data_IF_222595949687
#
_entry.id   IF_222595949687
#
_cell.length_a   1.000
_cell.length_b   1.000
_cell.length_c   1.000
_cell.angle_alpha   90.00
_cell.angle_beta   90.00
_cell.angle_gamma   90.00
#
_symmetry.space_group_name_H-M   'P 1'
#
loop_
_entity.id
_entity.type
_entity.pdbx_description
1 polymer ?
#
# COMPACT_ATOMS: atom_id res chain seq x y z
N UNK A 1 11.33 -0.57 -1.44
CA UNK A 1 10.15 -0.36 -0.85
C UNK A 1 9.55 -1.28 -0.12
N UNK A 2 8.50 -1.30 0.76
CA UNK A 2 7.86 -2.53 0.73
C UNK A 2 6.51 -2.41 1.39
N UNK A 3 5.99 -3.20 0.51
CA UNK A 3 4.05 -2.81 1.24
C UNK A 3 3.50 -4.13 1.59
N UNK A 4 2.84 -3.42 2.32
CA UNK A 4 1.69 -4.66 3.45
C UNK A 4 0.48 -4.32 3.00
N UNK A 5 -0.23 -5.71 2.33
CA UNK A 5 -0.89 -6.19 1.70
C UNK A 5 -1.83 -6.66 2.45
N UNK A 6 -3.18 -6.87 2.31
CA UNK A 6 -4.13 -7.39 3.11
C UNK A 6 -5.58 -6.91 2.75
N UNK A 7 -6.58 -7.64 3.61
CA UNK A 7 -7.96 -6.88 3.25
C UNK A 7 -8.15 -6.01 4.25
N UNK A 8 -9.18 -5.55 3.97
CA UNK A 8 -9.82 -4.40 5.26
C UNK A 8 -10.20 -5.04 6.72
N UNK A 9 -9.52 -4.52 7.74
CA UNK A 9 -9.89 -5.11 8.93
C UNK A 9 -8.64 -6.00 8.88
N UNK A 10 -7.58 -6.42 8.15
CA UNK A 10 -6.49 -7.16 8.59
C UNK A 10 -5.61 -6.88 9.67
N UNK A 11 -5.80 -5.44 9.93
CA UNK A 11 -4.83 -4.54 10.88
C UNK A 11 -3.51 -3.83 10.02
N UNK A 12 -3.43 -3.35 9.17
CA UNK A 12 -2.84 -2.51 8.25
C UNK A 12 -2.43 -1.38 8.72
N UNK A 13 -3.34 -0.41 8.88
CA UNK A 13 -3.64 1.06 9.41
C UNK A 13 -3.08 0.99 10.93
N UNK A 14 -3.50 -0.20 11.68
CA UNK A 14 -2.86 -0.65 13.50
C UNK A 14 -1.65 -1.00 13.50
N UNK A 15 -1.02 -1.44 12.25
CA UNK A 15 0.66 -1.74 12.23
C UNK A 15 1.14 -0.47 11.88
N UNK A 16 0.46 -0.07 10.70
CA UNK A 16 1.14 1.20 10.31
C UNK A 16 1.24 2.23 12.01
N UNK A 17 0.18 2.68 11.96
CA UNK A 17 0.04 3.55 13.75
C UNK A 17 0.93 3.29 14.54
N UNK A 18 1.25 2.04 14.55
CA UNK A 18 1.89 1.38 15.98
C UNK A 18 3.59 1.92 15.54
N UNK A 19 4.05 1.63 13.63
CA UNK A 19 5.71 2.08 13.27
C UNK A 19 5.61 3.49 13.49
N UNK A 20 4.71 4.19 13.50
CA UNK A 20 4.67 5.75 13.16
C UNK A 20 4.69 6.27 14.23
N UNK A 21 4.57 5.43 15.55
CA UNK A 21 4.36 5.87 17.48
C UNK A 21 3.23 6.68 17.44
N UNK A 22 2.43 6.46 16.43
CA UNK A 22 1.15 7.41 16.97
C UNK A 22 -0.12 6.04 18.00
N UNK A 23 0.29 5.03 17.63
CA UNK A 23 -0.34 4.05 18.52
C UNK A 23 0.57 3.32 19.86
N UNK A 24 0.45 3.22 20.58
CA UNK A 24 0.98 2.32 21.97
C UNK A 24 0.55 0.68 21.53
N UNK A 25 1.85 0.17 20.95
CA UNK A 25 1.91 -1.88 21.32
C UNK A 25 0.94 -1.95 22.76
N UNK A 26 0.47 -3.02 22.36
CA UNK A 26 -0.24 -3.63 23.57
C UNK A 26 1.01 -4.83 24.35
N UNK A 27 1.43 -5.20 23.64
CA UNK A 27 2.88 -6.19 23.98
C UNK A 27 3.95 -6.15 22.86
N UNK A 28 4.70 -6.87 22.76
CA UNK A 28 5.98 -7.70 21.81
C UNK A 28 7.18 -6.32 22.78
N UNK A 29 7.77 -6.23 21.07
CA UNK A 29 8.58 -5.21 21.11
C UNK A 29 8.76 -4.94 19.84
N UNK A 30 8.49 -3.84 19.25
CA UNK A 30 8.57 -2.71 18.04
C UNK A 30 9.79 -1.82 17.99
N UNK A 31 10.78 -2.12 16.96
CA UNK A 31 12.13 -1.11 16.60
C UNK A 31 11.78 -0.37 15.32
N UNK A 32 11.90 0.96 15.54
CA UNK A 32 12.21 1.55 14.08
C UNK A 32 13.14 2.62 13.87
N UNK A 33 14.17 1.96 13.12
CA UNK A 33 15.17 3.04 12.75
C UNK A 33 16.30 2.72 13.59
N UNK A 34 16.31 1.74 14.67
CA UNK A 34 17.07 1.18 15.55
C UNK A 34 16.56 1.48 16.94
N UNK A 35 15.19 2.39 17.38
CA UNK A 35 14.38 3.03 18.05
C UNK A 35 13.36 1.91 19.00
N UNK A 36 13.18 1.87 19.96
CA UNK A 36 12.19 1.17 20.63
C UNK A 36 10.95 2.57 20.39
N UNK A 37 9.92 2.27 19.79
CA UNK A 37 8.92 3.19 19.79
C UNK A 37 8.20 3.98 21.04
N UNK A 38 8.27 3.14 21.95
CA UNK A 38 7.88 3.43 23.29
C UNK A 38 9.31 4.51 24.29
N UNK A 39 10.02 4.39 23.59
CA UNK A 39 11.54 5.58 23.75
C UNK A 39 11.81 6.46 22.24
N UNK A 40 10.41 6.56 21.65
CA UNK A 40 10.82 7.49 20.48
C UNK A 40 11.04 9.18 20.88
N UNK A 41 11.85 9.30 20.90
CA UNK A 41 12.06 11.22 20.75
C UNK A 41 11.97 11.80 19.55
N UNK A 42 11.68 13.15 19.72
CA UNK A 42 11.75 14.11 18.76
C UNK A 42 12.26 13.83 17.64
N UNK A 43 13.42 13.60 17.81
CA UNK A 43 14.51 13.46 16.86
C UNK A 43 14.66 12.25 16.74
N UNK A 44 13.81 10.96 16.84
CA UNK A 44 13.47 10.01 16.06
C UNK A 44 12.35 10.61 15.16
N UNK A 45 11.28 11.00 15.42
CA UNK A 45 9.95 11.62 14.95
C UNK A 45 10.50 11.86 13.70
N UNK A 46 11.53 13.56 14.27
CA UNK A 46 11.96 13.92 12.42
C UNK A 46 12.98 12.81 11.50
N UNK A 47 12.87 11.87 11.94
CA UNK A 47 13.76 10.90 10.39
C UNK A 47 12.45 9.69 9.92
N UNK A 48 11.20 9.76 10.52
CA UNK A 48 9.93 9.39 9.85
C UNK A 48 9.23 10.79 9.38
N UNK A 49 8.70 10.25 8.38
CA UNK A 49 7.70 11.20 7.44
C UNK A 49 6.39 10.01 7.41
N UNK A 50 5.49 10.75 7.20
CA UNK A 50 3.73 10.37 6.93
C UNK A 50 2.95 11.06 6.20
N UNK A 51 2.07 10.08 4.88
CA UNK A 51 1.15 10.86 4.22
C UNK A 51 -0.12 10.08 4.80
N UNK A 52 -0.80 10.95 5.28
CA UNK A 52 -2.40 11.06 6.24
C UNK A 52 -3.19 11.01 4.67
N UNK A 53 -3.97 9.86 4.90
CA UNK A 53 -5.47 9.98 3.98
C UNK A 53 -6.35 11.16 3.73
N UNK A 54 -6.28 11.60 4.56
CA UNK A 54 -7.38 13.17 4.37
C UNK A 54 -6.44 13.89 5.56
N UNK A 55 -5.57 14.70 5.00
CA UNK A 55 -5.53 16.36 5.89
C UNK A 55 -6.40 17.24 5.00
N UNK A 56 -7.40 17.89 5.09
CA UNK A 56 -8.56 18.93 5.01
C UNK A 56 -7.71 20.32 5.25
N UNK A 57 -7.18 20.54 6.35
CA UNK A 57 -6.94 22.04 6.86
C UNK A 57 -5.87 22.64 6.22
N UNK A 58 -6.07 23.91 6.13
CA UNK A 58 -5.09 24.88 5.67
C UNK A 58 -5.28 25.58 4.43
N UNK A 59 -6.56 25.49 3.90
CA UNK A 59 -7.01 25.92 2.68
C UNK A 59 -7.01 26.97 2.02
N UNK A 60 -6.85 27.88 3.22
CA UNK A 60 -6.26 29.45 2.69
C UNK A 60 -4.55 29.82 2.32
N UNK A 61 -4.08 29.21 2.68
CA UNK A 61 -2.81 29.36 2.98
C UNK A 61 -1.97 28.83 1.09
N UNK A 62 -0.99 29.83 0.78
CA UNK A 62 -0.17 29.36 -0.42
C UNK A 62 0.22 27.91 -0.16
N UNK A 63 0.40 27.09 -1.35
CA UNK A 63 1.83 25.83 -1.38
C UNK A 63 2.87 25.83 -0.69
N UNK A 64 3.60 27.07 -1.09
CA UNK A 64 4.89 27.73 -0.47
C UNK A 64 4.56 28.03 0.82
N UNK A 65 3.78 28.14 0.92
CA UNK A 65 3.80 29.11 2.61
C UNK A 65 3.81 27.80 3.79
N UNK A 66 2.78 27.03 3.37
CA UNK A 66 2.59 25.73 4.35
C UNK A 66 3.68 24.76 4.06
N UNK A 67 4.12 24.58 2.73
CA UNK A 67 5.65 23.49 2.59
C UNK A 67 6.80 24.68 3.88
N UNK A 68 7.11 25.85 3.91
CA UNK A 68 8.24 26.52 4.23
C UNK A 68 7.54 26.72 5.87
N UNK A 69 6.44 26.96 6.35
CA UNK A 69 5.88 26.89 7.91
C UNK A 69 6.39 25.18 8.54
N UNK A 70 5.52 24.07 7.59
CA UNK A 70 5.71 22.51 7.76
C UNK A 70 7.47 22.14 7.61
N UNK A 71 8.45 23.03 7.18
CA UNK A 71 9.97 22.80 7.03
C UNK A 71 10.47 23.31 8.53
N UNK A 72 9.86 24.57 8.84
CA UNK A 72 10.78 25.07 9.95
C UNK A 72 10.99 24.17 11.27
N UNK A 73 9.85 23.20 11.74
CA UNK A 73 9.75 22.58 12.80
C UNK A 73 10.89 21.22 12.22
N UNK A 74 11.31 21.33 11.00
CA UNK A 74 12.55 20.31 10.77
C UNK A 74 13.94 20.72 11.30
N UNK A 75 14.23 22.38 10.90
CA UNK A 75 15.39 22.92 11.12
C UNK A 75 16.19 22.21 12.68
N UNK A 76 15.66 22.06 13.40
CA UNK A 76 16.27 21.69 14.55
C UNK A 76 16.89 20.74 14.30
N UNK A 77 16.47 19.95 13.55
CA UNK A 77 16.86 18.35 13.47
C UNK A 77 18.26 18.72 12.29
N UNK A 78 18.66 19.35 11.42
CA UNK A 78 19.65 19.65 10.67
C UNK A 78 20.83 18.73 11.49
N UNK A 79 21.37 18.14 10.29
CA UNK A 79 22.86 17.89 10.89
C UNK A 79 23.79 17.56 9.52
N UNK A 80 25.07 17.26 9.90
CA UNK A 80 26.04 17.24 8.67
C UNK A 80 25.67 16.00 7.82
N UNK A 81 24.88 15.14 7.98
CA UNK A 81 24.91 13.91 7.03
C UNK A 81 23.15 14.66 6.11
N UNK A 82 22.92 15.09 7.30
CA UNK A 82 20.95 15.17 6.59
C UNK A 82 21.10 16.26 6.58
N UNK A 83 20.43 17.75 5.90
CA UNK A 83 20.83 19.10 5.63
C UNK A 83 19.32 18.56 5.92
N UNK A 84 18.30 19.49 6.78
CA UNK A 84 16.51 19.54 7.67
C UNK A 84 16.41 21.09 7.27
N UNK A 85 15.24 21.47 6.93
CA UNK A 85 14.25 20.39 5.89
C UNK A 85 14.62 20.41 4.45
N UNK A 86 13.83 19.65 3.77
CA UNK A 86 14.09 20.47 2.28
C UNK A 86 13.94 21.73 1.82
N UNK A 87 14.40 22.27 1.18
CA UNK A 87 14.30 23.67 0.42
C UNK A 87 13.27 23.59 -0.29
N UNK A 88 12.57 24.62 -0.21
CA UNK A 88 10.58 24.69 -0.19
C UNK A 88 10.69 24.54 -2.21
N UNK A 89 11.53 25.33 -2.60
CA UNK A 89 11.72 25.22 -4.33
C UNK A 89 12.19 24.23 -4.52
N UNK A 90 13.08 23.52 -3.99
CA UNK A 90 13.55 22.38 -4.17
C UNK A 90 12.25 20.86 -4.38
N UNK A 91 11.48 21.23 -3.36
CA UNK A 91 10.39 20.50 -2.38
C UNK A 91 9.43 20.16 -3.33
N UNK A 92 8.85 21.89 -3.92
CA UNK A 92 7.81 22.00 -5.21
C UNK A 92 8.21 21.23 -5.99
N UNK A 93 9.62 21.21 -6.66
CA UNK A 93 10.21 20.82 -8.30
C UNK A 93 9.84 19.06 -7.84
N UNK A 94 10.31 18.72 -6.68
CA UNK A 94 10.30 17.35 -6.40
C UNK A 94 8.64 16.57 -6.80
N UNK A 95 7.83 17.23 -5.86
CA UNK A 95 6.60 17.11 -5.82
C UNK A 95 5.85 17.75 -7.44
N UNK A 96 6.36 18.50 -8.37
CA UNK A 96 5.78 18.58 -9.21
C UNK A 96 4.52 19.68 -8.87
N UNK A 97 5.09 20.63 -7.91
CA UNK A 97 4.19 21.38 -7.92
C UNK A 97 4.77 22.90 -7.76
N UNK A 98 5.62 23.30 -9.10
CA UNK A 98 6.49 24.46 -8.87
C UNK A 98 5.58 25.63 -9.54
N UNK A 99 4.82 25.10 -10.43
CA UNK A 99 3.90 26.01 -11.08
C UNK A 99 2.72 26.07 -10.15
N UNK A 100 2.63 25.73 -9.22
CA UNK A 100 1.65 25.84 -8.39
C UNK A 100 1.66 26.08 -6.70
N UNK A 101 2.95 26.52 -6.79
CA UNK A 101 4.00 27.53 -5.32
C UNK A 101 2.77 28.56 -4.72
N UNK A 102 2.32 29.31 -5.32
CA UNK A 102 1.62 30.24 -4.91
C UNK A 102 0.03 30.47 -5.04
N UNK A 103 -0.55 29.02 -5.59
CA UNK A 103 -2.03 29.05 -5.19
C UNK A 103 -2.32 28.16 -3.55
N UNK A 104 -3.23 29.29 -4.14
CA UNK A 104 -4.67 28.80 -2.34
C UNK A 104 -4.53 27.08 -2.43
N UNK A 105 -4.30 26.22 -1.38
CA UNK A 105 -4.35 24.83 -1.60
C UNK A 105 -5.96 24.66 -1.72
N UNK A 106 -6.78 25.23 -1.34
CA UNK A 106 -8.30 25.02 -2.23
C UNK A 106 -8.77 25.04 -3.29
N UNK A 107 -7.77 25.39 -4.10
CA UNK A 107 -7.58 25.94 -5.65
C UNK A 107 -6.88 24.83 -6.69
N UNK A 108 -6.15 23.82 -5.40
CA UNK A 108 -5.37 22.84 -6.17
C UNK A 108 -6.92 21.25 -6.76
N UNK A 109 -6.05 20.75 -8.06
CA UNK A 109 -6.74 19.73 -8.25
C UNK A 109 -6.81 18.48 -7.43
N UNK A 110 -7.51 17.41 -7.35
CA UNK A 110 -6.91 16.26 -6.61
C UNK A 110 -5.42 15.99 -6.78
N UNK A 111 -5.19 15.64 -7.60
CA UNK A 111 -4.03 15.32 -7.76
C UNK A 111 -2.79 15.76 -7.58
N UNK A 112 -3.04 17.34 -7.70
CA UNK A 112 -2.18 18.04 -6.97
C UNK A 112 -2.48 18.38 -5.69
N UNK A 113 -3.56 17.80 -4.64
CA UNK A 113 -3.22 18.04 -3.57
C UNK A 113 -2.97 16.15 -3.08
N UNK A 114 -3.02 15.84 -3.33
CA UNK A 114 -2.22 14.41 -3.52
C UNK A 114 -0.68 14.46 -3.34
N UNK A 115 -0.11 15.26 -4.65
CA UNK A 115 1.92 15.57 -4.94
C UNK A 115 1.52 16.22 -3.80
N UNK A 116 0.91 17.19 -3.14
CA UNK A 116 1.00 18.28 -1.91
C UNK A 116 1.07 17.25 -0.36
N UNK A 117 0.13 16.58 -0.52
CA UNK A 117 0.41 15.32 0.77
C UNK A 117 1.48 14.71 0.94
N UNK A 118 1.82 14.66 -0.09
CA UNK A 118 2.94 14.06 -0.46
C UNK A 118 4.49 14.79 0.10
N UNK A 119 4.59 15.94 -0.35
CA UNK A 119 5.86 16.81 0.03
C UNK A 119 4.99 17.34 1.54
N UNK A 120 4.56 17.34 2.10
CA UNK A 120 4.36 17.69 3.39
C UNK A 120 4.80 16.59 4.26
N UNK A 121 4.83 15.14 3.58
CA UNK A 121 5.23 13.86 4.81
C UNK A 121 6.68 14.04 4.42
N UNK A 122 7.40 14.28 3.05
CA UNK A 122 8.72 14.19 3.19
C UNK A 122 9.28 15.48 3.35
N UNK A 123 8.79 16.83 3.75
CA UNK A 123 9.20 17.94 4.19
C UNK A 123 10.71 17.76 5.19
N UNK A 124 10.50 17.16 5.54
CA UNK A 124 11.66 16.82 6.94
C UNK A 124 12.64 16.25 6.49
N UNK A 125 12.51 15.56 5.45
CA UNK A 125 14.05 14.42 4.47
C UNK A 125 13.71 13.59 5.56
N UNK A 126 12.92 12.62 5.22
CA UNK A 126 12.66 11.44 6.22
C UNK A 126 13.38 10.31 5.91
N UNK A 127 13.90 8.77 6.52
CA UNK A 127 14.75 8.63 6.21
C UNK A 127 13.54 7.37 5.56
N UNK A 128 12.63 7.02 6.53
CA UNK A 128 11.33 6.01 6.20
C UNK A 128 10.62 6.84 6.12
N UNK A 129 9.68 6.66 5.18
CA UNK A 129 8.02 6.95 5.01
C UNK A 129 7.23 6.08 4.78
N UNK A 130 5.90 6.69 5.63
CA UNK A 130 4.76 5.79 5.59
C UNK A 130 3.81 6.13 4.99
N UNK A 131 3.10 5.33 3.99
CA UNK A 131 1.77 5.72 2.90
C UNK A 131 0.84 4.83 3.62
N UNK A 132 -0.35 5.26 3.92
CA UNK A 132 -1.71 4.67 4.20
C UNK A 132 -1.97 4.30 3.18
N UNK A 133 -2.72 3.51 2.63
CA UNK A 133 -3.64 3.43 1.20
C UNK A 133 -3.45 4.90 0.16
N UNK A 134 -2.07 5.18 -0.31
CA UNK A 134 -2.22 6.20 -0.55
C UNK A 134 -2.64 6.54 -1.82
N UNK A 135 -3.03 5.54 -2.58
CA UNK A 135 -4.24 5.90 -3.97
C UNK A 135 -5.50 5.37 -3.74
N UNK A 136 -5.88 5.26 -2.88
CA UNK A 136 -7.85 5.09 -2.38
C UNK A 136 -8.47 5.91 -3.23
N UNK A 137 -9.39 5.54 -4.09
CA UNK A 137 -10.15 6.69 -4.94
C UNK A 137 -9.12 7.63 -5.97
N UNK A 138 -7.85 7.01 -6.22
CA UNK A 138 -7.53 8.09 -7.32
C UNK A 138 -7.76 7.01 -9.10
N UNK A 139 -7.79 8.35 -9.76
CA UNK A 139 -8.36 7.65 -11.34
C UNK A 139 -6.84 7.51 -11.84
N UNK A 140 -6.75 6.41 -12.59
CA UNK A 140 -5.77 5.74 -13.26
C UNK A 140 -4.39 6.62 -13.68
N UNK A 141 -4.86 7.80 -14.11
CA UNK A 141 -3.64 9.02 -14.59
C UNK A 141 -2.83 9.95 -13.33
N UNK A 142 -4.09 9.85 -12.24
CA UNK A 142 -3.48 10.02 -10.60
C UNK A 142 -2.50 9.13 -10.12
N UNK A 143 -2.87 7.57 -10.30
CA UNK A 143 -1.73 6.98 -9.71
C UNK A 143 -0.57 6.60 -10.33
N UNK A 144 -0.75 6.45 -11.78
CA UNK A 144 1.00 6.28 -12.25
C UNK A 144 1.36 7.81 -12.08
N UNK A 145 1.12 9.08 -11.71
CA UNK A 145 2.14 10.10 -11.28
C UNK A 145 2.24 9.81 -10.36
N UNK A 146 1.29 9.48 -8.70
CA UNK A 146 1.91 8.81 -8.01
C UNK A 146 3.14 8.19 -7.66
N UNK A 147 3.06 6.90 -8.44
CA UNK A 147 3.57 6.21 -8.34
C UNK A 147 5.71 6.41 -9.12
N UNK A 148 5.20 6.97 -9.91
CA UNK A 148 6.46 7.83 -10.41
C UNK A 148 7.02 8.49 -9.46
N UNK A 149 6.69 9.61 -8.60
CA UNK A 149 7.01 10.26 -7.49
C UNK A 149 7.48 9.33 -6.46
N UNK A 150 6.59 8.21 -5.89
CA UNK A 150 7.00 7.58 -4.79
C UNK A 150 8.20 6.86 -5.09
N UNK A 151 8.29 6.63 -6.96
CA UNK A 151 9.39 5.77 -7.14
C UNK A 151 11.10 6.54 -6.97
N UNK A 152 10.65 7.61 -7.95
CA UNK A 152 11.46 9.07 -7.78
C UNK A 152 12.47 9.21 -6.26
N UNK A 153 11.18 9.13 -4.95
CA UNK A 153 11.80 9.08 -3.76
C UNK A 153 12.53 8.29 -2.97
N UNK A 154 12.33 7.08 -3.33
CA UNK A 154 12.80 5.90 -3.28
C UNK A 154 14.39 5.59 -3.87
N UNK A 155 14.50 6.39 -5.37
CA UNK A 155 15.92 6.00 -6.41
C UNK A 155 16.92 6.83 -6.42
N UNK A 156 16.02 8.14 -6.02
CA UNK A 156 16.89 9.42 -6.10
C UNK A 156 17.32 10.02 -4.90
N UNK A 157 16.59 9.68 -3.34
CA UNK A 157 16.91 10.39 -2.28
C UNK A 157 16.98 9.49 -1.38
N UNK A 158 17.24 8.35 -2.38
CA UNK A 158 17.39 6.64 -0.93
C UNK A 158 16.35 6.85 0.31
N UNK A 159 15.23 7.28 0.17
CA UNK A 159 14.16 7.36 1.41
C UNK A 159 13.92 5.87 1.49
N UNK A 160 13.27 5.14 2.23
CA UNK A 160 12.50 3.72 2.63
C UNK A 160 11.67 4.27 2.88
N UNK A 161 10.29 3.66 2.08
CA UNK A 161 9.46 3.57 2.00
C UNK A 161 8.69 2.52 1.77
N UNK A 162 7.45 2.27 3.17
CA UNK A 162 6.77 1.42 3.49
C UNK A 162 5.21 1.98 3.54
N UNK A 163 4.40 1.16 2.34
CA UNK A 163 2.94 1.49 1.74
C UNK A 163 2.46 0.08 2.73
N UNK A 164 0.54 0.64 2.83
CA UNK A 164 0.00 -0.44 2.93
C UNK A 164 -0.77 -0.33 1.66
N UNK A 165 -1.71 -1.32 1.12
CA UNK A 165 -2.94 -1.77 -0.11
C UNK A 165 -3.18 -2.52 0.07
N UNK A 166 -4.66 -2.89 -0.49
CA UNK A 166 -5.46 -4.05 -0.69
C UNK A 166 -5.22 -4.13 -2.33
N UNK A 167 -4.23 -3.20 -2.92
CA UNK A 167 -4.53 -3.93 -4.89
C UNK A 167 -3.16 -4.44 -4.35
N UNK A 168 -3.00 -5.84 -4.96
CA UNK A 168 -2.19 -6.46 -5.43
C UNK A 168 -0.89 -5.77 -6.74
N UNK A 169 -1.91 -5.27 -7.50
CA UNK A 169 -1.35 -4.91 -8.64
C UNK A 169 -0.55 -3.49 -8.05
N UNK A 170 -0.63 -2.40 -7.48
CA UNK A 170 -0.05 -1.51 -7.07
C UNK A 170 1.38 -1.78 -6.07
N UNK A 171 0.73 -3.37 -5.06
CA UNK A 171 2.29 -3.55 -4.20
C UNK A 171 3.14 -4.50 -4.96
N UNK A 172 2.91 -4.97 -6.14
CA UNK A 172 3.60 -5.15 -7.45
C UNK A 172 4.51 -4.74 -8.21
N UNK A 173 4.14 -3.15 -8.67
CA UNK A 173 4.59 -2.10 -9.16
C UNK A 173 5.16 -1.12 -8.35
N UNK A 174 5.05 -0.89 -7.00
CA UNK A 174 5.93 -0.16 -6.11
C UNK A 174 6.93 -0.75 -5.18
N UNK A 175 6.78 -2.20 -4.99
CA UNK A 175 7.24 -2.72 -4.02
C UNK A 175 8.71 -3.56 -4.75
N UNK A 176 9.57 -4.06 -3.83
CA UNK A 176 10.69 -5.08 -3.93
C UNK A 176 10.63 -6.29 -3.02
N UNK A 177 9.58 -5.90 -2.10
CA UNK A 177 9.24 -6.64 -1.27
C UNK A 177 7.57 -6.64 -0.70
N UNK A 178 7.04 -7.70 -0.90
CA UNK A 178 5.33 -7.63 -0.34
C UNK A 178 5.18 -8.69 0.87
N UNK A 179 4.33 -8.42 2.00
CA UNK A 179 4.33 -8.63 3.07
C UNK A 179 2.77 -9.01 3.14
N UNK A 180 2.22 -9.78 3.36
CA UNK A 180 0.50 -9.92 3.29
C UNK A 180 0.51 -10.77 4.72
N UNK A 181 -0.87 -9.32 5.10
CA UNK A 181 -1.26 -9.61 6.14
C UNK A 181 -2.60 -10.30 6.35
N UNK A 182 -3.09 -10.82 7.02
CA UNK A 182 -4.76 -11.73 6.81
C UNK A 182 -4.62 -11.89 8.90
N UNK A 183 -6.00 -11.65 9.14
CA UNK A 183 -6.32 -11.46 10.73
C UNK A 183 -5.16 -11.40 11.53
N UNK A 184 -4.52 -10.13 11.83
CA UNK A 184 -3.18 -9.75 12.21
C UNK A 184 -1.74 -10.12 12.47
N UNK A 185 -1.97 -11.43 11.19
CA UNK A 185 -0.58 -12.47 10.94
C UNK A 185 -0.28 -11.84 9.92
N UNK A 186 1.20 -12.05 9.66
CA UNK A 186 2.01 -11.93 8.53
C UNK A 186 1.76 -13.70 8.18
N UNK A 187 1.15 -13.56 7.07
CA UNK A 187 0.76 -15.05 6.21
C UNK A 187 1.62 -15.40 5.20
N UNK A 188 2.57 -14.38 4.63
CA UNK A 188 3.57 -14.38 3.10
C UNK A 188 4.34 -13.53 3.39
N UNK A 189 5.64 -13.14 2.91
CA UNK A 189 6.21 -12.23 2.85
C UNK A 189 7.85 -13.12 1.49
N UNK A 190 7.62 -11.84 0.82
CA UNK A 190 8.63 -12.30 -0.27
C UNK A 190 8.80 -11.17 -1.22
N UNK A 191 9.15 -11.28 -2.51
CA UNK A 191 9.29 -10.76 -3.63
C UNK A 191 7.91 -10.99 -4.68
N UNK A 192 6.76 -9.81 -5.72
CA UNK A 192 6.33 -10.55 -6.38
C UNK A 192 6.01 -11.90 -6.72
N UNK A 193 7.29 -12.02 -7.44
CA UNK A 193 7.31 -13.34 -8.18
C UNK A 193 7.40 -14.39 -7.55
N UNK A 194 8.61 -14.37 -5.88
CA UNK A 194 8.28 -15.63 -5.15
C UNK A 194 7.23 -15.94 -4.64
N UNK A 195 6.09 -15.11 -4.20
CA UNK A 195 4.86 -15.19 -3.72
C UNK A 195 3.66 -15.57 -4.54
N UNK A 196 3.91 -15.05 -6.18
CA UNK A 196 2.94 -15.75 -7.57
C UNK A 196 3.87 -17.14 -7.32
N UNK A 197 4.62 -17.53 -7.22
CA UNK A 197 5.51 -18.91 -7.35
C UNK A 197 4.83 -20.16 -6.62
N UNK A 198 4.88 -19.88 -5.46
CA UNK A 198 4.30 -20.32 -3.96
C UNK A 198 2.67 -20.26 -4.09
N UNK A 199 2.07 -19.55 -4.80
CA UNK A 199 0.63 -19.28 -5.04
C UNK A 199 0.45 -19.83 -6.39
N UNK A 200 1.61 -20.36 -6.99
CA UNK A 200 1.04 -21.04 -8.25
C UNK A 200 0.92 -22.94 -7.80
N UNK A 201 -0.19 -22.88 -7.12
CA UNK A 201 -1.17 -24.03 -6.48
C UNK A 201 -1.79 -24.26 -7.74
N UNK A 202 -2.62 -25.12 -7.33
CA UNK A 202 -3.62 -25.63 -8.34
C UNK A 202 -4.71 -24.15 -9.15
N UNK A 203 -4.77 -24.18 -10.68
CA UNK A 203 -5.22 -23.95 -10.94
C UNK A 203 -7.21 -24.08 -10.91
N UNK A 204 -8.33 -22.96 -11.24
CA UNK A 204 -9.22 -23.55 -10.81
C UNK A 204 -9.87 -23.45 -12.30
N UNK A 205 -10.51 -24.54 -12.55
CA UNK A 205 -11.12 -24.45 -14.41
C UNK A 205 -12.02 -24.86 -13.62
N UNK A 206 -13.43 -23.61 -14.19
CA UNK A 206 -15.10 -23.63 -14.07
C UNK A 206 -15.70 -23.29 -14.90
N UNK A 207 -16.54 -24.67 -15.69
CA UNK A 207 -17.25 -25.45 -16.60
C UNK A 207 -19.03 -25.22 -16.53
N UNK A 208 -19.50 -25.13 -17.24
CA UNK A 208 -20.86 -25.88 -17.50
C UNK A 208 -20.72 -26.59 -18.45
N UNK A 209 -21.91 -27.93 -18.02
CA UNK A 209 -22.54 -28.92 -18.95
C UNK A 209 -24.14 -29.17 -18.67
N UNK A 210 -24.45 -29.19 -19.26
CA UNK A 210 -25.94 -30.00 -19.25
C UNK A 210 -26.72 -28.94 -18.37
N UNK A 211 -26.29 -28.13 -18.07
CA UNK A 211 -27.19 -26.98 -17.29
C UNK A 211 -26.19 -26.66 -15.60
N UNK A 212 -25.29 -27.58 -15.56
CA UNK A 212 -24.89 -27.86 -13.80
C UNK A 212 -23.01 -26.97 -14.28
N UNK A 213 -22.80 -26.42 -12.90
CA UNK A 213 -21.80 -25.76 -13.20
C UNK A 213 -20.76 -26.76 -12.09
N UNK A 214 -19.92 -26.60 -12.98
CA UNK A 214 -18.47 -27.81 -12.51
C UNK A 214 -17.28 -26.82 -12.15
N UNK A 215 -16.07 -27.23 -10.88
CA UNK A 215 -15.51 -26.60 -10.59
C UNK A 215 -14.25 -27.27 -10.04
N UNK A 216 -12.51 -27.28 -10.85
CA UNK A 216 -12.05 -28.41 -10.80
C UNK A 216 -10.70 -27.84 -10.24
N UNK A 217 -10.12 -28.13 -9.53
CA UNK A 217 -8.74 -27.45 -9.02
C UNK A 217 -7.51 -28.38 -9.46
N UNK A 218 -6.56 -28.02 -10.78
CA UNK A 218 -5.44 -29.02 -11.08
C UNK A 218 -4.10 -27.50 -11.37
N UNK A 219 -3.37 -28.36 -11.22
CA UNK A 219 -1.89 -27.80 -11.68
C UNK A 219 -1.57 -27.62 -13.22
N UNK A 220 -2.22 -28.75 -14.06
CA UNK A 220 -2.00 -28.53 -15.22
C UNK A 220 -3.27 -27.87 -16.01
N UNK A 221 -4.11 -27.09 -15.67
CA UNK A 221 -5.19 -26.42 -16.16
C UNK A 221 -5.97 -26.13 -17.58
N UNK A 222 -4.56 -25.93 -18.41
CA UNK A 222 -4.29 -26.36 -20.00
C UNK A 222 -4.66 -27.77 -20.47
N UNK A 223 -3.89 -28.21 -19.76
CA UNK A 223 -3.93 -30.01 -20.09
C UNK A 223 -5.42 -30.31 -19.73
N UNK A 224 -5.94 -30.15 -19.01
CA UNK A 224 -7.43 -30.42 -18.17
C UNK A 224 -8.31 -29.70 -19.35
N UNK A 225 -8.11 -28.75 -19.41
CA UNK A 225 -9.09 -27.95 -20.40
C UNK A 225 -9.50 -29.04 -21.75
N UNK A 226 -8.13 -28.99 -21.96
CA UNK A 226 -8.05 -29.86 -23.54
C UNK A 226 -8.57 -31.02 -23.69
N UNK A 227 -8.41 -32.08 -22.20
CA UNK A 227 -9.12 -33.05 -22.05
C UNK A 227 -10.47 -33.05 -21.76
N UNK A 228 -11.00 -32.27 -21.23
CA UNK A 228 -12.49 -31.41 -20.95
C UNK A 228 -12.76 -31.39 -22.64
N UNK A 229 -12.31 -30.54 -23.23
CA UNK A 229 -13.15 -30.05 -24.88
C UNK A 229 -12.82 -31.64 -25.70
N UNK A 230 -11.92 -32.64 -25.33
CA UNK A 230 -11.78 -34.17 -26.21
C UNK A 230 -12.94 -34.93 -25.79
N UNK A 231 -13.09 -34.95 -24.26
CA UNK A 231 -14.15 -35.69 -24.08
C UNK A 231 -15.59 -35.39 -23.59
N UNK A 232 -15.74 -34.12 -23.90
CA UNK A 232 -17.09 -34.03 -23.80
C UNK A 232 -17.36 -32.52 -25.08
N UNK A 233 -16.84 -32.00 -25.75
CA UNK A 233 -16.93 -31.77 -26.90
C UNK A 233 -18.05 -30.38 -26.77
N UNK A 234 -18.62 -30.39 -27.74
CA UNK A 234 -19.53 -28.37 -27.72
C UNK A 234 -20.61 -28.99 -26.53
N UNK A 235 -20.59 -30.03 -25.36
CA UNK A 235 -21.80 -30.07 -24.53
C UNK A 235 -20.57 -29.33 -23.25
N UNK A 236 -19.36 -28.34 -23.30
CA UNK A 236 -19.41 -27.64 -22.38
C UNK A 236 -19.32 -26.26 -22.79
N UNK A 237 -20.11 -25.40 -21.99
CA UNK A 237 -19.99 -24.33 -22.03
C UNK A 237 -19.63 -23.46 -20.87
N UNK A 238 -19.32 -22.00 -21.05
CA UNK A 238 -18.56 -20.92 -20.35
C UNK A 238 -17.41 -21.57 -19.17
N UNK A 239 -16.19 -22.12 -20.14
CA UNK A 239 -15.48 -22.70 -19.87
C UNK A 239 -14.35 -21.74 -19.15
N UNK A 240 -13.65 -21.09 -18.30
CA UNK A 240 -13.62 -20.42 -17.16
C UNK A 240 -12.22 -21.23 -16.49
N UNK A 241 -10.95 -20.35 -16.50
CA UNK A 241 -9.62 -20.68 -16.10
C UNK A 241 -9.37 -19.80 -15.34
N UNK A 242 -9.20 -19.96 -14.25
CA UNK A 242 -8.86 -18.98 -13.26
C UNK A 242 -7.41 -19.05 -12.80
N UNK A 243 -6.80 -18.51 -13.29
CA UNK A 243 -5.03 -18.34 -12.33
C UNK A 243 -5.48 -18.76 -10.38
N UNK A 244 -4.84 -19.73 -9.93
CA UNK A 244 -4.52 -19.06 -8.64
C UNK A 244 -3.63 -17.99 -8.33
N UNK A 245 -4.12 -16.85 -8.37
CA UNK A 245 -3.81 -15.62 -8.11
C UNK A 245 -3.72 -14.99 -6.67
N UNK A 246 -2.95 -14.26 -5.81
CA UNK A 246 -2.61 -13.31 -4.60
C UNK A 246 -3.74 -13.04 -4.40
N UNK A 247 -4.76 -12.59 -4.77
CA UNK A 247 -5.84 -11.70 -4.69
C UNK A 247 -6.93 -13.03 -4.59
N UNK A 248 -6.87 -14.31 -4.92
CA UNK A 248 -8.20 -15.16 -4.51
C UNK A 248 -8.01 -15.44 -2.70
N UNK A 249 -6.74 -15.93 -2.78
CA UNK A 249 -6.75 -16.43 -1.68
C UNK A 249 -6.39 -15.33 -0.39
N UNK A 250 -6.05 -14.36 -0.83
CA UNK A 250 -6.80 -13.25 0.39
C UNK A 250 -8.15 -12.30 0.15
N UNK A 251 -8.90 -13.08 -0.55
CA UNK A 251 -10.33 -12.85 -0.87
C UNK A 251 -11.02 -14.00 -0.17
N UNK A 252 -10.36 -15.44 -0.23
CA UNK A 252 -10.90 -17.00 0.18
C UNK A 252 -10.84 -16.81 1.35
N UNK A 253 -9.70 -16.41 2.11
CA UNK A 253 -9.78 -15.74 3.55
C UNK A 253 -10.77 -15.01 4.07
N UNK A 254 -10.92 -14.18 3.20
CA UNK A 254 -12.39 -13.31 3.77
C UNK A 254 -13.21 -14.14 4.00
N UNK A 255 -13.81 -15.08 3.16
CA UNK A 255 -15.42 -15.96 3.01
C UNK A 255 -15.23 -16.90 4.26
N UNK A 256 -13.82 -17.55 4.62
CA UNK A 256 -13.74 -18.24 6.00
C UNK A 256 -14.17 -17.82 7.16
N UNK A 257 -13.80 -16.44 7.12
CA UNK A 257 -13.50 -15.24 8.30
C UNK A 257 -14.83 -14.75 8.96
N UNK A 258 -15.46 -14.54 7.34
CA UNK A 258 -17.34 -14.46 7.59
C UNK A 258 -17.96 -15.34 7.64
N UNK A 259 -17.86 -16.48 7.25
CA UNK A 259 -18.65 -17.58 7.73
C UNK A 259 -18.23 -18.00 9.28
N UNK A 260 -16.84 -17.96 9.75
CA UNK A 260 -16.67 -18.06 11.23
C UNK A 260 -17.25 -17.04 11.85
N UNK A 261 -17.40 -15.93 11.61
CA UNK A 261 -18.37 -14.69 12.64
C UNK A 261 -20.04 -15.00 12.79
N UNK A 262 -20.31 -15.43 11.70
CA UNK A 262 -22.02 -15.56 11.75
C UNK A 262 -22.08 -17.08 12.26
N UNK A 263 -21.52 -17.82 12.77
CA UNK A 263 -20.97 -19.07 13.90
C UNK A 263 -21.10 -18.39 14.76
N UNK A 264 -20.60 -17.63 15.56
CA UNK A 264 -20.02 -17.18 17.01
C UNK A 264 -21.41 -16.33 17.07
N UNK A 265 -22.21 -15.37 16.33
CA UNK A 265 -23.16 -14.58 16.70
C UNK A 265 -24.87 -15.47 16.89
N UNK A 266 -24.89 -16.40 16.01
CA UNK A 266 -25.66 -17.53 15.88
C UNK A 266 -25.87 -18.49 17.31
N UNK A 267 -24.81 -18.36 18.27
CA UNK A 267 -24.76 -19.09 19.08
C UNK A 267 -24.58 -17.99 20.79
N UNK A 268 -25.16 -16.65 20.89
CA UNK A 268 -25.25 -16.01 21.97
C UNK A 268 -26.50 -15.38 22.23
#
# INVERSE_FOLDING_TARGET
>A
MLALLGPNGAGKTTTIEILEGFRMRSAGRVEVLGVDLADGTEQWRARVGSVLQSWRDHGKWRVRELLAHLGSYYACYCTELVKRPWDANELLAVAGLTEHADKKIKMLSGGQRHRLDVAIGIVGRPELLFLDEPTAGFDPAARREFHDLVHGLAEQYGTTILLTTHDLNEAEKLAGRILILNGGRVIADGTAEELAQRIAGEDEVRWTRDGQHFVQSTTESTRFAFELFKQYGESIADLEVRRSSLVHQVEAGQSATAEANDYEEVAR
#
